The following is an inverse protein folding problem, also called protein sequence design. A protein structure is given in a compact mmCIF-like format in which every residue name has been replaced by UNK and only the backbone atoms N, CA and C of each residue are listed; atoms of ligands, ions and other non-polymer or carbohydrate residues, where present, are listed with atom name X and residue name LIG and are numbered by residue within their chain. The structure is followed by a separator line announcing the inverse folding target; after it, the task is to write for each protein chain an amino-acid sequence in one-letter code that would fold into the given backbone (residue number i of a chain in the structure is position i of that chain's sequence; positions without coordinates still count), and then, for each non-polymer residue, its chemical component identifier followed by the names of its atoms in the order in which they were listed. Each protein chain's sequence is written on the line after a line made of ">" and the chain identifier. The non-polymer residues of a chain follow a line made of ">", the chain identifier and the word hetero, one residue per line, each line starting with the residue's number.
data_IF_257853892281
#
_entry.id   IF_257853892281
#
_cell.length_a   1.000
_cell.length_b   1.000
_cell.length_c   1.000
_cell.angle_alpha   90.00
_cell.angle_beta   90.00
_cell.angle_gamma   90.00
#
_symmetry.space_group_name_H-M   'P 1'
#
loop_
_entity.id
_entity.type
_entity.pdbx_description
1 polymer ?
#
# COMPACT_ATOMS: atom_id res chain seq x y z
N UNK A 1 14.75 21.13 0.07
CA UNK A 1 14.29 20.69 -1.06
C UNK A 1 14.50 18.78 -0.99
N UNK A 2 15.64 18.37 -0.74
CA UNK A 2 16.05 17.35 -0.82
C UNK A 2 14.96 16.13 0.61
N UNK A 3 14.71 16.63 1.35
CA UNK A 3 14.13 15.88 1.91
C UNK A 3 12.43 15.99 1.56
N UNK A 4 11.88 16.41 0.50
CA UNK A 4 10.39 17.04 0.50
C UNK A 4 10.37 15.87 -0.75
N UNK A 5 11.29 15.96 -1.63
CA UNK A 5 11.92 15.13 -3.08
C UNK A 5 11.99 13.72 -2.46
N UNK A 6 12.30 13.24 -1.41
CA UNK A 6 12.59 11.63 -0.69
C UNK A 6 11.32 11.69 -0.36
N UNK A 7 10.28 12.27 0.39
CA UNK A 7 8.62 12.42 0.87
C UNK A 7 8.32 11.84 -0.44
N UNK A 8 7.90 12.67 -1.29
CA UNK A 8 7.27 12.47 -2.43
C UNK A 8 7.64 10.82 -3.05
N UNK A 9 9.28 10.32 -3.42
CA UNK A 9 9.13 9.65 -3.71
C UNK A 9 8.76 8.09 -3.10
N UNK A 10 8.94 8.15 -1.73
CA UNK A 10 8.28 6.99 -0.59
C UNK A 10 7.21 7.02 -0.74
N UNK A 11 6.19 8.26 -0.84
CA UNK A 11 4.51 7.79 -1.21
C UNK A 11 4.36 7.45 -2.53
N UNK A 12 5.12 7.65 -3.85
CA UNK A 12 4.85 7.34 -5.15
C UNK A 12 5.21 5.14 -4.65
N UNK A 13 5.89 5.36 -3.90
CA UNK A 13 6.98 3.99 -3.84
C UNK A 13 5.34 3.17 -3.08
N UNK A 14 4.83 3.68 -2.11
CA UNK A 14 3.65 3.58 -1.35
C UNK A 14 2.68 3.45 -1.96
N UNK A 15 2.34 4.15 -2.43
CA UNK A 15 0.94 4.05 -3.61
C UNK A 15 0.90 2.90 -4.82
N UNK A 16 2.18 2.76 -5.11
CA UNK A 16 2.75 1.38 -6.43
C UNK A 16 2.37 0.23 -5.56
N UNK A 17 2.65 0.09 -4.46
CA UNK A 17 3.12 -1.01 -3.58
C UNK A 17 1.27 -1.85 -3.30
N UNK A 18 0.76 -0.50 -3.03
CA UNK A 18 -0.87 -0.78 -2.27
C UNK A 18 -1.46 -1.06 -3.31
N UNK A 19 -1.65 -0.73 -5.07
CA UNK A 19 -2.23 -0.83 -6.43
C UNK A 19 -1.81 -2.66 -6.56
N UNK A 20 -0.43 -2.80 -6.39
CA UNK A 20 -0.50 -4.16 -6.83
C UNK A 20 -0.75 -5.33 -5.19
N UNK A 21 -0.75 -5.10 -4.43
CA UNK A 21 -1.51 -5.28 -3.19
C UNK A 21 -3.26 -5.47 -3.18
N UNK A 22 -3.97 -4.54 -3.87
CA UNK A 22 -5.04 -4.54 -3.98
C UNK A 22 -4.94 -5.28 -5.69
N UNK A 23 -4.74 -5.69 -6.71
CA UNK A 23 -4.54 -6.49 -7.78
C UNK A 23 -4.67 -7.83 -7.05
N UNK A 24 -3.61 -8.45 -6.23
CA UNK A 24 -3.15 -9.54 -5.74
C UNK A 24 -4.48 -9.75 -4.87
N UNK A 25 -4.94 -8.84 -4.18
CA UNK A 25 -6.40 -9.13 -3.06
C UNK A 25 -7.31 -9.84 -4.11
N UNK A 26 -7.52 -9.22 -5.25
CA UNK A 26 -8.22 -9.30 -6.32
C UNK A 26 -8.54 -10.48 -6.85
N UNK A 27 -7.42 -11.00 -7.04
CA UNK A 27 -6.96 -12.76 -7.64
C UNK A 27 -7.17 -13.46 -6.31
N UNK A 28 -6.89 -13.29 -4.82
CA UNK A 28 -7.27 -14.08 -4.03
C UNK A 28 -8.19 -14.27 -3.77
N UNK A 29 -9.53 -12.94 -3.51
CA UNK A 29 -11.15 -13.27 -3.52
C UNK A 29 -11.54 -13.95 -4.63
N UNK A 30 -11.16 -13.73 -6.05
CA UNK A 30 -11.98 -14.52 -7.10
C UNK A 30 -11.52 -16.21 -7.11
N UNK A 31 -10.47 -16.08 -6.66
CA UNK A 31 -10.02 -17.77 -6.43
C UNK A 31 -10.36 -18.60 -4.91
N UNK A 32 -10.82 -17.78 -3.91
CA UNK A 32 -11.73 -18.37 -2.82
C UNK A 32 -10.71 -18.30 -1.44
N UNK A 33 -8.98 -17.93 -1.85
CA UNK A 33 -8.09 -17.85 -1.40
C UNK A 33 -8.42 -16.97 0.15
N UNK A 34 -8.98 -17.16 1.30
CA UNK A 34 -9.67 -16.44 2.24
C UNK A 34 -8.03 -16.12 3.00
N UNK A 35 -7.79 -17.06 3.38
CA UNK A 35 -6.24 -16.51 4.09
C UNK A 35 -5.60 -15.55 3.62
N UNK A 36 -5.25 -15.85 2.15
CA UNK A 36 -4.43 -14.82 1.14
C UNK A 36 -4.97 -13.39 1.54
N UNK A 37 -6.11 -13.45 0.97
CA UNK A 37 -7.09 -12.17 0.94
C UNK A 37 -7.09 -11.63 2.22
N UNK A 38 -7.34 -12.00 3.39
CA UNK A 38 -6.90 -11.52 4.72
C UNK A 38 -5.89 -10.82 4.68
N UNK A 39 -4.69 -11.41 4.50
CA UNK A 39 -3.38 -11.30 4.86
C UNK A 39 -3.51 -9.99 3.69
N UNK A 40 -3.24 -9.92 2.80
CA UNK A 40 -3.37 -8.39 1.74
C UNK A 40 -4.25 -7.48 2.28
N UNK A 41 -5.68 -7.84 2.76
CA UNK A 41 -6.40 -6.56 3.10
C UNK A 41 -5.41 -6.00 4.75
N UNK A 42 -5.13 -6.69 5.39
CA UNK A 42 -4.03 -5.95 6.12
C UNK A 42 -2.85 -5.34 6.28
N UNK A 43 -2.78 -5.93 4.96
CA UNK A 43 -0.70 -5.29 4.52
C UNK A 43 -1.09 -4.03 3.98
N UNK A 44 -2.48 -3.79 3.46
CA UNK A 44 -2.90 -2.63 2.02
C UNK A 44 -3.51 -1.55 3.88
N UNK A 45 -3.77 -2.48 4.70
CA UNK A 45 -4.30 -0.87 5.54
C UNK A 45 -2.93 -0.55 6.40
N UNK A 46 -2.09 -1.54 6.31
CA UNK A 46 -0.91 -1.13 6.89
C UNK A 46 0.01 -0.16 6.09
N UNK A 47 -0.04 -0.08 4.05
CA UNK A 47 0.68 0.59 3.76
C UNK A 47 0.31 1.92 3.66
N UNK A 48 -1.73 2.03 3.58
CA UNK A 48 -2.23 3.28 3.75
C UNK A 48 -2.28 4.18 4.80
N UNK A 49 -1.63 3.23 5.94
CA UNK A 49 -1.07 4.03 7.56
C UNK A 49 0.16 4.78 7.04
N UNK A 50 1.00 3.81 6.24
CA UNK A 50 2.14 4.20 6.34
C UNK A 50 2.26 5.61 5.25
N UNK A 51 1.51 5.70 4.31
CA UNK A 51 1.33 6.56 3.20
C UNK A 51 0.87 7.98 3.82
N UNK A 52 -0.24 7.91 5.00
CA UNK A 52 -0.82 8.73 5.01
C UNK A 52 0.21 9.75 6.44
N UNK A 53 1.05 8.75 6.74
CA UNK A 53 1.91 9.47 8.27
C UNK A 53 2.90 9.91 7.26
N UNK A 54 3.51 9.80 5.63
CA UNK A 54 4.48 10.55 5.09
C UNK A 54 3.20 11.98 4.46
N UNK A 55 2.41 11.76 3.73
CA UNK A 55 1.85 12.93 3.37
C UNK A 55 1.29 14.16 4.17
N UNK A 56 1.04 13.60 5.87
CA UNK A 56 1.06 14.54 6.65
C UNK A 56 2.78 15.70 7.13
N UNK A 57 3.68 14.65 6.74
CA UNK A 57 5.01 15.27 7.00
C UNK A 57 5.76 15.97 5.90
N UNK A 58 5.01 16.10 4.39
CA UNK A 58 4.75 16.51 3.40
C UNK A 58 4.87 17.74 3.43
#
# INVERSE_FOLDING_TARGET
>A
MKRKKRLEKGIISLEEQIRIHEEKLQKAKEKGFVELATYYEKDIARLKKQKLNKETKL
#
